data_IF_510770271192
#
_entry.id   IF_510770271192
#
_cell.length_a   1.000
_cell.length_b   1.000
_cell.length_c   1.000
_cell.angle_alpha   90.00
_cell.angle_beta   90.00
_cell.angle_gamma   90.00
#
_symmetry.space_group_name_H-M   'P 1'
#
loop_
_entity.id
_entity.type
_entity.pdbx_description
1 polymer ?
#
# COMPACT_ATOMS: atom_id res chain seq x y z
N UNK A 1 -21.52 49.03 43.49
CA UNK A 1 -20.21 48.08 43.29
C UNK A 1 -20.58 46.79 42.14
N UNK A 2 -20.10 47.38 40.43
CA UNK A 2 -20.99 47.34 40.12
C UNK A 2 -21.21 45.58 39.57
N UNK A 3 -21.66 45.04 39.89
CA UNK A 3 -22.04 43.32 39.61
C UNK A 3 -22.14 43.42 37.82
N UNK A 4 -22.70 43.86 37.07
CA UNK A 4 -22.81 43.88 35.62
C UNK A 4 -21.37 44.30 35.17
N UNK A 5 -20.49 44.70 35.51
CA UNK A 5 -19.23 44.78 34.65
C UNK A 5 -18.43 43.32 35.34
N UNK A 6 -18.47 43.09 36.03
CA UNK A 6 -18.00 41.72 36.71
C UNK A 6 -18.45 40.30 35.84
N UNK A 7 -19.74 40.30 35.87
CA UNK A 7 -20.36 39.38 34.25
C UNK A 7 -20.09 39.61 33.18
N UNK A 8 -20.20 40.70 32.39
CA UNK A 8 -19.99 41.34 31.34
C UNK A 8 -18.13 40.35 31.12
N UNK A 9 -17.17 40.24 32.06
CA UNK A 9 -16.06 40.74 32.32
C UNK A 9 -15.79 38.88 32.18
N UNK A 10 -16.31 38.07 33.19
CA UNK A 10 -15.81 36.67 33.62
C UNK A 10 -16.54 36.10 31.70
N UNK A 11 -17.90 36.57 31.23
CA UNK A 11 -18.49 36.11 30.24
C UNK A 11 -17.87 36.03 28.76
N UNK A 12 -16.73 37.55 28.74
CA UNK A 12 -15.74 37.86 27.83
C UNK A 12 -14.79 36.63 28.28
N UNK A 13 -14.34 36.80 29.18
CA UNK A 13 -13.43 35.54 29.56
C UNK A 13 -13.47 34.21 28.91
N UNK A 14 -14.36 34.01 29.63
CA UNK A 14 -14.94 32.69 29.23
C UNK A 14 -15.26 31.97 27.91
N UNK A 15 -15.70 32.88 26.61
CA UNK A 15 -15.80 33.17 25.94
C UNK A 15 -14.61 33.19 24.79
N UNK A 16 -13.65 33.62 25.52
CA UNK A 16 -12.04 33.69 24.95
C UNK A 16 -11.32 32.52 25.24
N UNK A 17 -11.43 31.99 26.46
CA UNK A 17 -10.93 30.65 26.72
C UNK A 17 -11.45 29.37 26.24
N UNK A 18 -12.92 29.03 25.90
CA UNK A 18 -13.43 28.06 24.44
C UNK A 18 -12.88 28.40 23.27
N UNK A 19 -13.00 29.97 23.07
CA UNK A 19 -12.62 30.02 22.01
C UNK A 19 -10.65 29.07 20.99
N UNK A 20 -9.89 29.70 22.47
CA UNK A 20 -8.70 29.10 22.47
C UNK A 20 -8.80 27.23 22.79
N UNK A 21 -9.87 26.95 22.81
CA UNK A 21 -9.75 25.06 22.97
C UNK A 21 -10.13 24.09 21.91
N UNK A 22 -10.85 25.06 20.77
CA UNK A 22 -11.15 24.68 18.79
C UNK A 22 -10.36 24.61 18.45
N UNK A 23 -9.31 25.28 18.41
CA UNK A 23 -8.38 24.67 16.78
C UNK A 23 -7.70 23.61 17.10
N UNK A 24 -7.46 22.47 17.56
CA UNK A 24 -6.83 21.44 16.82
C UNK A 24 -7.33 20.92 15.74
N UNK A 25 -7.74 21.73 15.05
CA UNK A 25 -8.01 20.74 13.65
C UNK A 25 -6.68 20.27 13.74
N UNK A 26 -6.10 19.36 13.34
CA UNK A 26 -5.36 18.15 13.18
C UNK A 26 -5.32 18.87 11.50
N UNK A 27 -4.25 20.00 10.75
CA UNK A 27 -4.26 19.71 9.17
C UNK A 27 -3.97 18.39 9.05
N UNK A 28 -4.81 18.22 8.31
CA UNK A 28 -4.78 17.10 7.63
C UNK A 28 -3.60 17.34 6.54
N UNK A 29 -2.40 16.93 6.48
CA UNK A 29 -0.78 17.66 5.38
C UNK A 29 -1.46 17.14 4.33
N UNK A 30 -1.38 17.89 3.23
CA UNK A 30 -1.70 17.28 1.41
C UNK A 30 -1.09 16.06 1.25
N UNK A 31 -1.61 15.27 1.18
CA UNK A 31 -0.92 13.59 1.00
C UNK A 31 -1.05 13.67 -0.44
N UNK A 32 0.04 13.13 -1.08
CA UNK A 32 0.15 12.35 -2.41
C UNK A 32 0.14 10.99 -2.56
N UNK A 33 -0.66 10.68 -3.25
CA UNK A 33 -0.76 8.79 -3.76
C UNK A 33 -0.36 8.63 -4.55
N UNK A 34 0.60 7.80 -4.61
CA UNK A 34 0.85 7.03 -6.32
C UNK A 34 0.07 5.86 -6.03
N UNK A 35 -0.38 4.95 -6.88
CA UNK A 35 -0.97 3.67 -7.37
C UNK A 35 0.15 3.14 -7.82
N UNK A 36 0.45 1.99 -7.16
CA UNK A 36 1.35 0.81 -8.08
C UNK A 36 0.82 -0.29 -8.75
N UNK A 37 -0.25 -0.03 -9.78
CA UNK A 37 -1.14 -1.43 -10.06
C UNK A 37 -0.13 -1.68 -11.48
N UNK A 38 0.38 -0.81 -12.29
CA UNK A 38 0.95 -1.18 -13.69
C UNK A 38 2.29 -0.99 -13.82
N UNK A 39 2.56 -1.72 -14.68
CA UNK A 39 4.24 -2.19 -15.49
C UNK A 39 4.55 -2.98 -14.39
N UNK A 40 3.75 -3.70 -13.90
CA UNK A 40 4.56 -5.44 -12.95
C UNK A 40 4.80 -6.40 -13.98
N UNK A 41 5.80 -7.06 -13.48
CA UNK A 41 6.26 -8.33 -14.39
C UNK A 41 6.27 -9.28 -13.21
N UNK A 42 6.21 -10.43 -13.50
CA UNK A 42 6.39 -11.77 -12.32
C UNK A 42 7.48 -12.77 -13.29
N UNK A 43 8.17 -13.74 -12.81
CA UNK A 43 9.07 -14.73 -13.12
C UNK A 43 9.02 -16.09 -11.86
N UNK A 44 8.74 -17.29 -12.21
CA UNK A 44 9.91 -18.20 -11.54
C UNK A 44 11.14 -17.50 -10.87
N UNK A 45 11.45 -17.84 -9.52
CA UNK A 45 12.80 -17.36 -8.94
C UNK A 45 13.79 -17.99 -9.67
N UNK A 46 15.16 -16.97 -9.74
CA UNK A 46 15.92 -17.32 -10.88
C UNK A 46 15.72 -17.74 -12.01
N UNK A 47 14.53 -17.75 -12.35
CA UNK A 47 14.60 -18.22 -13.85
C UNK A 47 15.13 -16.51 -14.77
N UNK A 48 15.38 -16.77 -15.95
CA UNK A 48 15.51 -15.35 -17.06
C UNK A 48 14.58 -15.13 -17.44
N UNK A 49 13.54 -15.75 -17.74
CA UNK A 49 11.59 -15.65 -18.58
C UNK A 49 10.87 -14.77 -17.44
N UNK A 50 11.07 -13.46 -17.95
CA UNK A 50 10.11 -12.63 -17.40
C UNK A 50 8.51 -12.51 -18.17
N UNK A 51 7.92 -12.16 -17.22
CA UNK A 51 6.11 -12.34 -18.07
C UNK A 51 5.40 -10.69 -17.80
N UNK A 52 4.53 -10.42 -18.32
CA UNK A 52 3.92 -8.87 -17.83
C UNK A 52 2.99 -9.63 -16.34
N UNK A 53 2.51 -8.96 -15.51
CA UNK A 53 1.52 -9.34 -14.47
C UNK A 53 0.46 -8.53 -14.12
N UNK A 54 -0.27 -8.94 -13.87
CA UNK A 54 -1.52 -7.86 -13.02
C UNK A 54 -1.35 -7.95 -11.45
N UNK A 55 -1.63 -6.88 -10.91
CA UNK A 55 -1.19 -6.30 -9.44
C UNK A 55 -2.23 -5.18 -9.35
N UNK A 56 -3.49 -5.67 -8.50
CA UNK A 56 -3.44 -6.82 -7.73
C UNK A 56 -3.96 -8.13 -8.52
N UNK A 57 -3.34 -9.70 -7.83
CA UNK A 57 -3.36 -10.53 -8.47
C UNK A 57 -2.89 -11.54 -7.63
N UNK A 58 -2.98 -12.51 -8.31
CA UNK A 58 -2.14 -14.36 -8.14
C UNK A 58 -1.39 -15.04 -9.06
N UNK A 59 -0.23 -15.09 -8.85
CA UNK A 59 0.44 -15.93 -9.59
C UNK A 59 -0.43 -16.83 -10.87
N UNK A 60 -1.30 -18.13 -10.42
CA UNK A 60 -1.80 -18.46 -11.05
C UNK A 60 -2.53 -18.07 -12.10
N UNK A 61 -3.35 -16.51 -11.91
CA UNK A 61 -4.07 -16.00 -12.88
C UNK A 61 -3.29 -15.44 -13.75
N UNK A 62 -1.87 -15.33 -13.62
CA UNK A 62 -1.22 -14.51 -14.37
C UNK A 62 -0.72 -15.65 -15.22
N UNK A 63 -0.38 -16.85 -14.66
CA UNK A 63 0.02 -18.09 -15.62
C UNK A 63 -1.06 -18.65 -16.71
N UNK A 64 -2.50 -18.40 -16.47
CA UNK A 64 -3.76 -18.85 -16.54
C UNK A 64 -4.00 -18.00 -17.97
N UNK A 65 -3.27 -16.33 -17.74
CA UNK A 65 -3.55 -15.57 -18.81
C UNK A 65 -2.56 -16.01 -20.11
N UNK A 66 -1.69 -16.56 -19.17
CA UNK A 66 -0.14 -16.96 -20.38
C UNK A 66 -0.45 -18.17 -21.22
N UNK A 67 -1.04 -18.83 -21.03
CA UNK A 67 -1.61 -20.40 -21.29
C UNK A 67 -0.97 -21.32 -20.76
N UNK A 68 -0.30 -21.01 -19.80
CA UNK A 68 0.90 -21.62 -18.77
C UNK A 68 0.19 -22.49 -18.22
N UNK A 69 -0.98 -22.64 -17.80
CA UNK A 69 -1.89 -23.21 -16.46
C UNK A 69 -3.26 -23.27 -17.64
N UNK A 70 -3.59 -24.67 -17.20
CA UNK A 70 -5.14 -24.63 -17.54
C UNK A 70 -6.66 -23.76 -16.91
N UNK A 71 -7.24 -23.55 -16.99
CA UNK A 71 -8.83 -23.65 -16.37
C UNK A 71 -8.78 -24.55 -15.28
N UNK A 72 -8.25 -23.93 -14.04
CA UNK A 72 -8.24 -25.08 -12.47
C UNK A 72 -9.73 -25.59 -12.27
N UNK A 73 -10.55 -24.77 -12.68
CA UNK A 73 -12.21 -25.61 -12.48
C UNK A 73 -12.70 -26.35 -13.76
N UNK A 74 -11.33 -26.74 -14.35
CA UNK A 74 -12.50 -27.08 -15.78
C UNK A 74 -11.76 -28.60 -15.44
N UNK A 75 -12.88 -29.81 -15.33
CA UNK A 75 -12.46 -31.47 -15.24
C UNK A 75 -11.65 -31.60 -13.91
N UNK A 76 -10.28 -32.11 -13.96
CA UNK A 76 -9.60 -33.13 -12.97
C UNK A 76 -8.36 -32.42 -12.82
N UNK A 77 -8.24 -30.82 -13.29
CA UNK A 77 -7.39 -30.10 -13.41
C UNK A 77 -6.34 -29.70 -12.37
N UNK A 78 -7.05 -30.18 -11.02
CA UNK A 78 -6.52 -29.49 -9.52
C UNK A 78 -5.24 -30.27 -9.68
N UNK A 79 -5.04 -31.36 -9.86
CA UNK A 79 -3.27 -32.32 -10.09
C UNK A 79 -2.38 -31.26 -10.75
N UNK A 80 -3.32 -30.46 -11.58
CA UNK A 80 -2.01 -30.32 -12.88
C UNK A 80 -1.38 -29.08 -13.08
N UNK A 81 -1.49 -27.95 -11.30
CA UNK A 81 -1.52 -27.46 -11.44
C UNK A 81 -0.73 -27.04 -9.99
N UNK A 82 -0.88 -27.99 -9.02
CA UNK A 82 0.06 -28.09 -8.11
C UNK A 82 1.46 -27.28 -7.64
N UNK A 83 1.96 -27.73 -8.49
CA UNK A 83 3.82 -27.19 -8.75
C UNK A 83 3.90 -26.08 -8.83
N UNK A 84 2.83 -25.05 -9.03
CA UNK A 84 2.81 -23.67 -8.80
C UNK A 84 2.79 -23.18 -7.44
N UNK A 85 2.95 -23.86 -6.39
CA UNK A 85 2.23 -23.79 -5.00
C UNK A 85 4.08 -24.21 -4.38
N UNK A 86 4.26 -25.38 -5.18
CA UNK A 86 5.57 -25.46 -4.86
C UNK A 86 7.40 -24.69 -5.51
N UNK A 87 6.90 -23.82 -5.76
CA UNK A 87 7.67 -22.08 -6.63
C UNK A 87 8.36 -21.33 -5.96
N UNK A 88 9.10 -20.89 -5.54
CA UNK A 88 9.11 -19.43 -5.62
C UNK A 88 8.86 -18.37 -6.81
N UNK A 89 8.21 -17.27 -6.31
CA UNK A 89 7.98 -16.25 -7.92
C UNK A 89 8.16 -14.92 -7.59
N UNK A 90 8.69 -14.19 -8.27
CA UNK A 90 9.37 -12.86 -8.09
C UNK A 90 8.12 -11.89 -8.65
N UNK A 91 7.79 -10.94 -8.27
CA UNK A 91 7.26 -9.86 -8.41
C UNK A 91 7.83 -8.53 -8.83
N UNK A 92 8.10 -7.96 -9.64
CA UNK A 92 8.89 -6.67 -9.93
C UNK A 92 7.88 -5.45 -10.56
N UNK A 93 7.85 -4.21 -10.09
CA UNK A 93 7.78 -2.88 -10.92
C UNK A 93 8.93 -1.82 -10.97
N UNK A 94 8.66 -0.97 -11.80
CA UNK A 94 9.45 0.75 -11.27
C UNK A 94 8.86 1.40 -11.70
N UNK A 95 9.04 2.60 -10.88
CA UNK A 95 8.11 3.55 -10.54
C UNK A 95 9.19 4.90 -10.20
N UNK A 96 8.40 6.26 -10.56
CA UNK A 96 9.56 7.86 -10.36
C UNK A 96 8.82 8.34 -9.35
N UNK A 97 9.03 8.98 -8.73
CA UNK A 97 8.77 10.69 -7.89
C UNK A 97 9.64 11.29 -8.43
N UNK A 98 8.93 12.14 -8.30
CA UNK A 98 9.58 14.00 -8.66
C UNK A 98 10.71 14.52 -7.81
N UNK A 99 10.85 15.38 -8.19
CA UNK A 99 12.08 16.02 -6.81
C UNK A 99 11.47 16.56 -5.59
N UNK A 100 10.14 16.92 -6.20
CA UNK A 100 9.57 17.65 -5.22
C UNK A 100 9.27 16.60 -4.26
N UNK A 101 8.59 15.33 -4.95
CA UNK A 101 7.58 14.21 -4.11
C UNK A 101 8.86 13.65 -2.81
N UNK A 102 10.29 13.71 -3.26
CA UNK A 102 10.99 13.27 -2.33
C UNK A 102 11.53 13.92 -1.29
N UNK A 103 11.10 15.48 -1.54
CA UNK A 103 11.39 16.38 -0.71
C UNK A 103 10.32 16.49 0.65
N UNK A 104 9.26 15.20 0.59
CA UNK A 104 8.52 14.96 1.70
C UNK A 104 8.93 14.80 2.83
N UNK A 105 8.11 15.33 4.03
CA UNK A 105 9.06 14.58 5.45
C UNK A 105 8.86 13.22 5.79
N UNK A 106 7.96 12.68 4.77
CA UNK A 106 7.28 11.14 5.14
C UNK A 106 7.19 10.63 4.04
N UNK A 107 7.22 9.19 3.68
CA UNK A 107 6.95 8.80 2.45
C UNK A 107 6.64 7.50 2.93
N UNK A 108 5.47 6.54 2.61
CA UNK A 108 5.25 5.45 2.75
C UNK A 108 5.15 4.55 2.05
N UNK A 109 5.66 3.57 1.19
CA UNK A 109 4.82 2.50 0.75
C UNK A 109 4.14 1.48 1.45
N UNK A 110 2.97 1.47 1.06
CA UNK A 110 1.64 0.47 1.76
C UNK A 110 0.92 -0.45 0.65
N UNK A 111 1.43 -1.47 1.51
CA UNK A 111 0.90 -2.69 0.71
C UNK A 111 -0.38 -3.07 1.79
N UNK A 112 -1.75 -3.54 0.83
CA UNK A 112 -2.69 -3.49 1.47
C UNK A 112 -3.21 -5.11 1.46
N UNK A 113 -2.49 -5.48 0.99
CA UNK A 113 -2.37 -7.36 1.55
C UNK A 113 -1.12 -8.09 0.76
N UNK A 114 -0.45 -9.05 1.44
CA UNK A 114 0.83 -9.67 0.56
C UNK A 114 0.37 -11.20 0.92
N UNK A 115 -0.15 -12.15 0.27
CA UNK A 115 -0.33 -13.38 0.39
C UNK A 115 1.11 -14.43 -0.01
N UNK A 116 1.69 -15.01 1.37
CA UNK A 116 1.84 -14.86 2.32
C UNK A 116 3.28 -14.58 2.98
N UNK A 117 3.90 -15.67 2.81
CA UNK A 117 5.62 -15.16 2.67
C UNK A 117 6.10 -14.79 1.12
N UNK A 118 6.01 -13.14 2.37
CA UNK A 118 6.76 -12.28 0.75
C UNK A 118 8.64 -11.14 1.72
N UNK A 119 9.35 -11.59 1.01
CA UNK A 119 10.50 -10.45 1.34
C UNK A 119 10.08 -9.16 -0.06
N UNK A 120 10.16 -7.86 0.53
CA UNK A 120 10.60 -7.01 -0.50
C UNK A 120 11.55 -6.24 -0.42
N UNK A 121 11.89 -6.28 -1.25
CA UNK A 121 13.12 -5.56 -2.03
C UNK A 121 12.79 -3.94 -2.04
N UNK A 122 13.52 -2.73 -1.73
CA UNK A 122 13.37 -1.54 -2.90
C UNK A 122 14.67 -1.06 -3.09
N UNK A 123 15.29 -0.43 -4.05
CA UNK A 123 16.29 -0.59 -4.38
C UNK A 123 17.22 -0.69 -4.13
N UNK A 124 17.30 -2.48 -4.32
CA UNK A 124 18.14 -3.59 -3.20
C UNK A 124 18.42 -3.29 -2.23
N UNK A 125 17.56 -3.08 -0.80
CA UNK A 125 17.12 -3.25 0.16
C UNK A 125 15.84 -3.67 0.63
N UNK A 126 16.44 -4.71 1.45
CA UNK A 126 15.22 -5.41 2.14
C UNK A 126 14.24 -4.21 3.09
N UNK A 127 13.43 -4.23 3.05
CA UNK A 127 12.09 -3.43 3.75
C UNK A 127 11.17 -3.55 4.46
N UNK A 128 10.52 -5.27 3.92
CA UNK A 128 9.70 -6.03 4.86
C UNK A 128 9.70 -7.46 4.68
N UNK A 129 9.65 -8.60 5.60
CA UNK A 129 9.23 -9.34 6.13
C UNK A 129 7.88 -9.97 6.32
N UNK A 130 7.32 -10.42 5.27
CA UNK A 130 5.63 -10.21 5.54
C UNK A 130 5.67 -11.79 5.68
N UNK A 131 4.71 -12.53 6.68
CA UNK A 131 4.68 -14.17 7.29
C UNK A 131 3.43 -14.05 7.42
N UNK A 132 2.00 -13.14 7.31
CA UNK A 132 0.88 -13.18 7.39
C UNK A 132 -0.12 -11.97 5.93
N UNK A 133 -1.37 -12.71 5.80
CA UNK A 133 -1.96 -12.30 4.73
C UNK A 133 -2.63 -11.01 5.48
#
# INVERSE_FOLDING_TARGET
MNRSLHRALYSCALVLLTLMMTQTAALALPSDTLTLSRGWTFSEHGSSEVHPATVPGVVQQDLIRLGKLPDPYYRLAEDSIQWVGERDWDYACTFALTAEQLQRPSIHLLFEGLDTYASVYLNGQKILEAENM
#
